data_IF_846199196200
#
_entry.id   IF_846199196200
#
_cell.length_a   1.000
_cell.length_b   1.000
_cell.length_c   1.000
_cell.angle_alpha   90.00
_cell.angle_beta   90.00
_cell.angle_gamma   90.00
#
_symmetry.space_group_name_H-M   'P 1'
#
loop_
_entity.id
_entity.type
_entity.pdbx_description
1 polymer ?
#
# COMPACT_ATOMS: atom_id res chain seq x y z
N UNK A 1 -28.47 -5.49 7.42
CA UNK A 1 -27.69 -6.67 8.19
C UNK A 1 -27.33 -5.80 9.80
N UNK A 2 -27.32 -6.36 10.65
CA UNK A 2 -26.90 -5.94 12.33
C UNK A 2 -25.28 -5.56 11.94
N UNK A 3 -25.06 -5.43 13.36
CA UNK A 3 -23.78 -4.84 13.39
C UNK A 3 -22.64 -6.10 13.64
N UNK A 4 -22.91 -7.42 14.16
CA UNK A 4 -22.58 -8.53 14.10
C UNK A 4 -21.80 -9.04 12.61
N UNK A 5 -23.14 -9.27 12.06
CA UNK A 5 -23.13 -9.58 10.50
C UNK A 5 -22.41 -8.89 9.80
N UNK A 6 -22.13 -7.71 9.97
CA UNK A 6 -20.99 -6.23 9.31
C UNK A 6 -20.12 -6.53 9.30
N UNK A 7 -19.68 -7.16 10.81
CA UNK A 7 -18.00 -7.63 11.19
C UNK A 7 -17.75 -8.47 10.96
N UNK A 8 -18.38 -9.57 10.42
CA UNK A 8 -18.13 -10.92 9.80
C UNK A 8 -18.14 -10.79 8.64
N UNK A 9 -19.00 -10.15 7.42
CA UNK A 9 -18.56 -9.99 6.51
C UNK A 9 -17.14 -9.35 5.73
N UNK A 10 -17.07 -7.95 6.64
CA UNK A 10 -16.22 -7.23 6.44
C UNK A 10 -14.73 -8.22 6.68
N UNK A 11 -14.42 -8.92 7.86
CA UNK A 11 -13.53 -9.95 7.97
C UNK A 11 -13.54 -11.12 6.87
N UNK A 12 -14.59 -11.65 6.24
CA UNK A 12 -14.33 -12.83 5.62
C UNK A 12 -13.67 -12.31 3.99
N UNK A 13 -14.17 -11.08 4.15
CA UNK A 13 -14.03 -10.24 2.83
C UNK A 13 -12.58 -9.95 2.97
N UNK A 14 -11.65 -9.68 3.97
CA UNK A 14 -10.09 -9.52 3.72
C UNK A 14 -9.28 -10.82 3.87
N UNK A 15 -10.02 -12.27 4.52
CA UNK A 15 -9.46 -13.29 4.57
C UNK A 15 -9.59 -13.60 2.94
N UNK A 16 -11.03 -13.20 2.37
CA UNK A 16 -10.92 -13.84 1.08
C UNK A 16 -9.89 -13.49 -0.51
N UNK A 17 -9.59 -12.68 0.13
CA UNK A 17 -8.47 -11.48 -0.43
C UNK A 17 -7.11 -11.08 0.20
N UNK A 18 -7.11 -11.45 0.78
CA UNK A 18 -5.78 -11.88 2.12
C UNK A 18 -4.63 -11.87 0.57
N UNK A 19 -3.96 -12.91 -0.03
CA UNK A 19 -3.11 -13.03 -0.92
C UNK A 19 -3.09 -12.08 -2.04
N UNK A 20 -3.85 -11.33 -2.26
CA UNK A 20 -3.87 -10.48 -3.12
C UNK A 20 -2.99 -9.21 -2.50
N UNK A 21 -3.67 -8.82 -0.90
CA UNK A 21 -2.94 -7.86 -0.08
C UNK A 21 -1.79 -8.40 0.15
N UNK A 22 -0.95 -9.52 0.44
CA UNK A 22 -0.06 -9.41 0.89
C UNK A 22 1.04 -9.80 -0.32
N UNK A 23 0.67 -9.94 -1.77
CA UNK A 23 1.47 -10.07 -2.71
C UNK A 23 1.93 -8.52 -2.66
N UNK A 24 0.87 -7.97 -2.82
CA UNK A 24 0.84 -6.35 -3.22
C UNK A 24 2.15 -5.69 -2.32
N UNK A 25 1.62 -5.83 -1.15
CA UNK A 25 2.90 -5.54 -0.17
C UNK A 25 4.26 -6.15 -0.08
N UNK A 26 4.48 -7.42 -0.49
CA UNK A 26 5.58 -8.29 -0.93
C UNK A 26 6.33 -8.04 -1.69
N UNK A 27 5.29 -7.16 -3.12
CA UNK A 27 5.86 -6.53 -4.54
C UNK A 27 6.60 -4.66 -4.00
N UNK A 28 6.05 -4.28 -3.57
CA UNK A 28 6.42 -3.02 -2.89
C UNK A 28 7.38 -2.80 -2.00
N UNK A 29 7.57 -4.01 -0.95
CA UNK A 29 8.95 -4.26 0.25
C UNK A 29 10.20 -4.80 -0.87
N UNK A 30 9.78 -5.56 -2.12
CA UNK A 30 10.59 -6.13 -2.92
C UNK A 30 11.34 -4.71 -3.48
N UNK A 31 10.60 -3.28 -4.08
CA UNK A 31 11.13 -2.27 -4.89
C UNK A 31 10.99 -1.43 -4.20
N UNK A 32 11.46 -1.48 -3.00
CA UNK A 32 11.49 0.14 -2.11
C UNK A 32 11.93 1.04 -2.92
N UNK A 33 11.26 2.46 -2.86
CA UNK A 33 11.65 3.52 -3.50
C UNK A 33 11.08 4.87 -2.66
N UNK A 34 11.58 5.33 -2.89
CA UNK A 34 12.09 6.88 -1.76
C UNK A 34 10.66 7.62 -1.90
N UNK A 35 10.41 8.76 -1.43
CA UNK A 35 9.20 9.67 -1.29
C UNK A 35 9.65 10.56 -2.43
N UNK A 36 8.37 10.58 -3.05
CA UNK A 36 8.35 11.40 -4.28
C UNK A 36 8.41 10.52 -5.20
N UNK A 37 9.53 9.18 -5.59
CA UNK A 37 9.81 8.25 -6.39
C UNK A 37 8.85 7.23 -6.39
N UNK A 38 7.98 6.84 -5.65
CA UNK A 38 7.01 5.57 -5.34
C UNK A 38 6.30 5.27 -6.90
N UNK A 39 6.68 4.96 -8.25
CA UNK A 39 6.33 4.93 -9.44
C UNK A 39 5.84 3.27 -9.06
N UNK A 40 6.59 2.42 -8.89
CA UNK A 40 6.23 0.88 -8.60
C UNK A 40 5.37 1.32 -7.70
N UNK A 41 4.91 1.13 -6.60
CA UNK A 41 4.09 1.25 -5.79
C UNK A 41 2.66 1.73 -5.82
N UNK A 42 2.59 3.19 -6.37
CA UNK A 42 1.82 3.98 -6.83
C UNK A 42 0.72 2.99 -7.98
N UNK A 43 1.70 2.70 -9.16
CA UNK A 43 0.98 1.40 -10.26
C UNK A 43 0.49 0.63 -9.68
N UNK A 44 1.10 -0.73 -8.72
CA UNK A 44 0.78 -1.52 -7.72
C UNK A 44 -0.49 -1.38 -7.11
N UNK A 45 -0.76 -0.55 -6.60
CA UNK A 45 -1.86 0.09 -5.70
C UNK A 45 -2.98 0.53 -6.29
N UNK A 46 -2.79 1.54 -7.48
CA UNK A 46 -3.71 2.32 -8.26
C UNK A 46 -4.09 1.12 -8.83
N UNK A 47 -3.79 0.54 -9.51
CA UNK A 47 -4.09 -0.96 -10.38
C UNK A 47 -5.24 -1.83 -9.64
N UNK A 48 -4.66 -2.05 -8.51
CA UNK A 48 -5.81 -3.08 -7.59
C UNK A 48 -7.14 -1.93 -7.18
N UNK A 49 -6.85 -0.89 -6.78
CA UNK A 49 -8.22 0.04 -6.78
C UNK A 49 -8.81 0.34 -7.89
N UNK A 50 -8.31 0.39 -9.15
CA UNK A 50 -8.71 0.53 -10.10
C UNK A 50 -9.44 -0.82 -10.44
N UNK A 51 -9.66 -1.67 -10.30
CA UNK A 51 -9.70 -2.95 -10.58
C UNK A 51 -10.83 -3.30 -9.78
N UNK A 52 -10.92 -3.25 -8.43
CA UNK A 52 -12.07 -3.11 -7.52
C UNK A 52 -12.94 -1.72 -7.71
N UNK A 53 -13.24 -1.10 -8.57
CA UNK A 53 -14.28 -0.52 -9.29
C UNK A 53 -13.80 1.50 -8.72
N UNK A 54 -12.68 1.66 -8.03
CA UNK A 54 -12.74 2.95 -7.36
C UNK A 54 -12.19 3.73 -8.96
N UNK A 55 -12.59 4.86 -8.74
CA UNK A 55 -12.07 5.94 -9.47
C UNK A 55 -10.70 6.53 -9.06
N UNK A 56 -9.64 6.43 -9.52
CA UNK A 56 -8.37 7.00 -9.36
C UNK A 56 -8.05 8.03 -9.83
N UNK A 57 -7.41 9.41 -9.38
CA UNK A 57 -7.03 10.48 -9.74
C UNK A 57 -5.14 10.16 -9.23
N UNK A 58 -4.17 10.51 -10.33
CA UNK A 58 -2.81 10.47 -9.95
C UNK A 58 -2.03 11.81 -9.97
N UNK A 59 -1.32 11.98 -9.32
CA UNK A 59 -0.31 13.58 -9.44
C UNK A 59 -0.95 14.38 -9.10
N UNK A 60 -1.87 14.36 -7.76
CA UNK A 60 -2.74 15.36 -7.01
C UNK A 60 -1.58 16.46 -6.49
N UNK A 61 -2.26 17.38 -6.07
CA UNK A 61 -1.65 18.55 -5.66
C UNK A 61 0.05 18.70 -6.59
N UNK A 62 -0.01 18.59 -7.27
CA UNK A 62 1.30 18.45 -8.20
C UNK A 62 2.71 17.08 -7.60
N UNK A 63 2.11 16.73 -6.80
CA UNK A 63 3.34 15.24 -6.34
C UNK A 63 3.09 14.04 -7.54
N UNK A 64 3.95 13.42 -8.10
CA UNK A 64 3.82 12.74 -9.32
C UNK A 64 3.44 11.41 -8.90
N UNK A 65 3.88 11.42 -7.63
CA UNK A 65 3.33 9.64 -6.75
C UNK A 65 2.33 10.17 -6.02
N UNK A 66 1.88 10.82 -5.69
CA UNK A 66 0.28 10.94 -4.64
C UNK A 66 -0.99 10.74 -5.62
N UNK A 67 -1.89 10.30 -4.80
CA UNK A 67 -3.37 9.77 -5.82
C UNK A 67 -3.98 9.69 -4.78
N UNK A 68 -5.67 9.83 -5.34
CA UNK A 68 -6.69 9.65 -4.70
C UNK A 68 -7.66 8.81 -5.42
N UNK A 69 -7.98 7.60 -4.58
CA UNK A 69 -9.24 7.37 -5.13
C UNK A 69 -10.48 7.12 -4.62
N UNK A 70 -11.30 7.11 -5.27
CA UNK A 70 -12.82 7.18 -4.16
C UNK A 70 -13.71 6.13 -5.34
N UNK A 71 -14.60 5.39 -4.24
CA UNK A 71 -15.76 4.53 -4.22
C UNK A 71 -16.90 5.29 -3.48
N UNK A 72 -17.99 4.68 -4.74
CA UNK A 72 -19.23 5.03 -4.18
C UNK A 72 -19.77 6.53 -4.21
N UNK A 73 -20.85 7.24 -3.51
CA UNK A 73 -21.34 8.39 -3.51
C UNK A 73 -22.15 8.53 -2.54
N UNK A 74 -22.22 10.10 -2.41
CA UNK A 74 -23.26 10.31 -1.30
C UNK A 74 -22.72 10.71 -0.16
N UNK A 75 -22.88 10.91 1.10
CA UNK A 75 -22.77 11.26 2.68
C UNK A 75 -23.12 10.17 4.14
N UNK A 76 -22.33 9.77 5.14
CA UNK A 76 -20.84 11.44 4.69
C UNK A 76 -19.67 10.03 4.23
N UNK A 77 -18.73 11.14 3.92
CA UNK A 77 -17.50 10.73 3.12
C UNK A 77 -16.77 9.82 4.37
N UNK A 78 -16.08 8.64 4.09
CA UNK A 78 -14.90 8.69 4.99
C UNK A 78 -13.51 8.35 4.50
N UNK A 79 -12.57 9.05 4.75
CA UNK A 79 -11.21 9.27 4.07
C UNK A 79 -10.72 8.18 5.08
N UNK A 80 -9.11 7.76 4.28
CA UNK A 80 -8.55 6.79 4.88
C UNK A 80 -6.71 7.35 4.28
N UNK A 81 -6.27 7.73 5.38
CA UNK A 81 -4.64 7.62 4.66
C UNK A 81 -3.74 6.83 4.79
N UNK A 82 -2.96 7.04 3.93
CA UNK A 82 -1.63 5.84 4.04
C UNK A 82 -0.58 6.04 3.21
N UNK A 83 0.38 5.71 3.57
CA UNK A 83 1.84 5.86 3.13
C UNK A 83 2.64 4.30 2.22
N UNK A 84 3.11 4.62 1.30
CA UNK A 84 4.22 3.35 1.00
C UNK A 84 5.38 3.27 0.70
N UNK A 85 6.05 4.68 0.82
CA UNK A 85 7.61 5.04 0.95
C UNK A 85 8.59 4.21 1.34
N UNK A 86 9.41 3.78 1.29
CA UNK A 86 11.19 3.84 2.15
C UNK A 86 11.68 4.38 2.45
N UNK A 87 12.56 4.22 3.27
CA UNK A 87 13.59 5.08 3.83
C UNK A 87 14.80 4.13 2.99
N UNK A 88 16.05 5.72 2.66
CA UNK A 88 16.86 5.91 2.75
C UNK A 88 18.47 5.07 3.40
N UNK A 89 19.03 3.89 2.86
CA UNK A 89 19.83 3.39 3.66
C UNK A 89 19.38 2.11 4.69
N UNK A 90 18.20 1.72 4.27
CA UNK A 90 17.28 0.55 5.41
C UNK A 90 17.21 -0.41 4.24
N UNK A 91 17.89 -1.14 3.02
CA UNK A 91 17.71 -2.32 3.30
C UNK A 91 17.98 -3.73 3.90
N UNK A 92 17.44 -4.27 3.75
CA UNK A 92 17.38 -5.26 4.86
C UNK A 92 16.72 -6.66 4.53
N UNK A 93 17.74 -7.61 4.38
CA UNK A 93 16.69 -9.09 4.22
C UNK A 93 15.59 -9.48 5.41
N UNK A 94 14.23 -10.12 4.84
CA UNK A 94 13.16 -10.44 5.52
C UNK A 94 13.46 -11.74 6.52
N UNK A 95 15.26 -12.35 6.70
CA UNK A 95 15.08 -13.44 7.54
C UNK A 95 16.28 -13.35 8.71
N UNK A 96 16.72 -11.88 9.04
CA UNK A 96 18.22 -11.81 9.15
C UNK A 96 17.90 -10.96 10.66
N UNK A 97 18.45 -11.02 12.07
CA UNK A 97 18.03 -10.63 12.89
C UNK A 97 19.15 -9.90 12.92
N UNK A 98 20.02 -9.32 12.22
CA UNK A 98 21.01 -8.33 12.55
C UNK A 98 21.02 -7.63 11.08
N UNK A 99 22.04 -6.53 10.84
CA UNK A 99 22.35 -5.60 9.34
C UNK A 99 22.70 -6.39 8.61
N UNK A 100 21.70 -7.03 7.26
CA UNK A 100 22.13 -7.89 6.40
C UNK A 100 21.16 -7.15 5.14
N UNK A 101 21.92 -6.03 4.59
CA UNK A 101 21.28 -5.76 3.69
C UNK A 101 21.17 -6.35 2.27
N UNK A 102 19.42 -6.52 1.46
CA UNK A 102 19.79 -6.88 -0.09
C UNK A 102 20.58 -6.03 -0.47
N UNK A 103 20.70 -4.92 -0.91
CA UNK A 103 21.67 -4.03 -1.33
C UNK A 103 22.38 -3.17 -0.18
N UNK A 104 23.62 -2.55 -0.17
CA UNK A 104 24.39 -1.97 0.54
C UNK A 104 24.16 -0.67 0.11
N UNK A 105 23.72 0.50 1.28
CA UNK A 105 23.13 1.84 1.08
C UNK A 105 21.86 1.97 0.47
N UNK A 106 21.31 1.04 -0.35
CA UNK A 106 19.87 1.16 -1.06
C UNK A 106 18.85 1.26 -0.06
N UNK A 107 17.36 1.89 -0.35
CA UNK A 107 16.21 1.89 0.49
C UNK A 107 15.56 0.83 1.02
N UNK A 108 14.97 0.64 1.93
CA UNK A 108 14.21 0.05 2.35
C UNK A 108 12.97 0.24 3.12
N UNK A 109 11.68 -0.63 3.45
CA UNK A 109 11.14 -0.50 4.36
C UNK A 109 10.97 -0.91 5.81
N UNK A 110 11.92 0.22 6.54
CA UNK A 110 12.58 -0.28 7.79
C UNK A 110 11.19 0.86 8.60
N UNK A 111 10.03 1.69 8.43
CA UNK A 111 8.93 1.95 8.97
C UNK A 111 7.66 1.05 8.28
N UNK A 112 7.73 0.31 7.67
CA UNK A 112 6.72 -0.60 6.85
C UNK A 112 5.28 -0.07 6.40
N UNK A 113 5.92 1.04 5.68
CA UNK A 113 4.90 1.78 5.06
C UNK A 113 4.36 0.45 3.50
N UNK A 114 5.18 -0.32 3.46
CA UNK A 114 5.09 -1.09 2.40
C UNK A 114 3.12 -2.03 3.20
N UNK A 115 2.71 -1.59 3.79
CA UNK A 115 2.01 -2.63 4.57
C UNK A 115 0.34 -2.00 4.80
N UNK A 116 0.72 -0.47 4.77
CA UNK A 116 -0.23 0.87 5.06
C UNK A 116 -1.15 0.49 3.75
#
# INVERSE_FOLDING_TARGET
>A
MNREENKKWLIDCIEDNKEVFCEASKAIWRNPELAMQEHFAVETLTGLLENSGFRVEKGVAGMPTAFVAEYGEGRPVIGFSAEFDALPGLSQKNDSNFHDPVKEGAPGHGCGHNLL
#
